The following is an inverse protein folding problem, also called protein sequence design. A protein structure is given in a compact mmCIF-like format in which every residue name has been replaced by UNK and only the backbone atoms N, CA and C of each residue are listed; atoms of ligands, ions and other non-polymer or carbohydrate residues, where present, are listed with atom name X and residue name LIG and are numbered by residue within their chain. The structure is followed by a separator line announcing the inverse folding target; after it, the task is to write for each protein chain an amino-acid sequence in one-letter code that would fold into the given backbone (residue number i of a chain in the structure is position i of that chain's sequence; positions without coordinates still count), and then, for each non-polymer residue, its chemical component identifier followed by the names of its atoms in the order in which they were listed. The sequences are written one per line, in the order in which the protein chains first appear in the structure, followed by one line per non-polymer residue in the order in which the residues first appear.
data_IF_874479496772
#
_entry.id   IF_874479496772
#
_cell.length_a   1.000
_cell.length_b   1.000
_cell.length_c   1.000
_cell.angle_alpha   90.00
_cell.angle_beta   90.00
_cell.angle_gamma   90.00
#
_symmetry.space_group_name_H-M   'P 1'
#
loop_
_entity.id
_entity.type
_entity.pdbx_description
1 polymer ?
#
# COMPACT_ATOMS: atom_id res chain seq x y z
N UNK A 1 -12.43 63.74 -6.54
CA UNK A 1 -11.77 62.52 -5.53
C UNK A 1 -12.10 61.44 -5.85
N UNK A 2 -11.04 60.85 -6.62
CA UNK A 2 -10.64 59.28 -7.12
C UNK A 2 -10.46 58.45 -6.14
N UNK A 3 -11.08 57.85 -5.69
CA UNK A 3 -10.82 56.95 -4.15
C UNK A 3 -9.99 55.64 -5.48
N UNK A 4 -8.55 55.64 -5.23
CA UNK A 4 -7.82 54.62 -5.22
C UNK A 4 -8.14 53.57 -4.53
N UNK A 5 -8.94 52.34 -5.33
CA UNK A 5 -8.50 51.23 -3.90
C UNK A 5 -7.71 50.08 -4.47
N UNK A 6 -6.71 49.95 -3.68
CA UNK A 6 -5.49 49.43 -3.31
C UNK A 6 -5.87 47.80 -3.05
N UNK A 7 -6.15 47.07 -3.98
CA UNK A 7 -6.46 45.66 -3.27
C UNK A 7 -5.11 44.69 -3.00
N UNK A 8 -4.86 44.80 -1.97
CA UNK A 8 -3.83 43.36 -1.63
C UNK A 8 -4.06 42.54 -2.10
N UNK A 9 -3.41 41.77 -2.87
CA UNK A 9 -3.58 40.23 -3.40
C UNK A 9 -2.42 39.36 -2.35
N UNK A 10 -3.24 39.19 -1.37
CA UNK A 10 -2.09 38.33 -0.71
C UNK A 10 -2.33 36.69 -1.27
N UNK A 11 -1.18 36.33 -2.32
CA UNK A 11 -0.96 35.29 -2.68
C UNK A 11 -0.25 34.45 -1.49
N UNK A 12 -1.23 33.49 -0.87
CA UNK A 12 -0.71 32.58 -0.18
C UNK A 12 0.43 31.57 -0.89
N UNK A 13 1.46 31.21 -0.09
CA UNK A 13 2.23 30.46 -0.69
C UNK A 13 1.94 29.05 -0.51
N UNK A 14 1.74 28.17 -1.10
CA UNK A 14 0.83 26.73 -0.92
C UNK A 14 2.57 26.13 -0.68
N UNK A 15 3.02 25.55 0.27
CA UNK A 15 4.18 25.25 1.68
C UNK A 15 3.45 23.38 1.21
N UNK A 16 4.68 23.16 -0.04
CA UNK A 16 4.76 21.40 -0.30
C UNK A 16 5.12 20.79 1.06
N UNK A 17 4.52 19.81 1.37
CA UNK A 17 5.16 19.14 2.21
C UNK A 17 6.30 17.69 1.75
N UNK A 18 7.11 17.55 2.07
CA UNK A 18 8.70 16.85 2.01
C UNK A 18 7.68 15.77 2.37
N UNK A 19 7.73 14.61 1.59
CA UNK A 19 7.06 13.01 1.42
C UNK A 19 8.80 12.47 1.66
N UNK A 20 8.53 11.19 2.83
CA UNK A 20 9.66 10.30 3.05
C UNK A 20 10.27 9.96 1.48
N UNK A 21 11.77 9.17 1.10
CA UNK A 21 11.86 8.91 0.48
C UNK A 21 11.43 7.65 -0.09
N UNK A 22 10.60 6.92 -0.91
CA UNK A 22 9.94 5.83 -1.80
C UNK A 22 11.22 5.00 -1.97
N UNK A 23 11.20 3.65 -1.67
CA UNK A 23 12.80 2.76 -2.00
C UNK A 23 11.66 2.02 -2.38
N UNK A 24 12.81 0.77 -3.50
CA UNK A 24 11.72 -0.04 -4.12
C UNK A 24 13.28 -1.38 -4.23
N UNK A 25 13.07 -2.47 -3.96
CA UNK A 25 13.72 -3.93 -3.75
C UNK A 25 13.25 -4.77 -5.08
N UNK A 26 13.66 -4.95 -6.08
CA UNK A 26 12.66 -5.95 -7.21
C UNK A 26 12.14 -5.30 -7.59
N UNK A 27 11.22 -5.94 -8.61
CA UNK A 27 10.27 -4.94 -9.30
C UNK A 27 9.08 -5.91 -9.77
N UNK A 28 7.72 -5.70 -9.86
CA UNK A 28 6.32 -6.57 -10.50
C UNK A 28 7.20 -6.69 -12.06
N UNK A 29 7.65 -6.01 -12.86
CA UNK A 29 7.80 -6.61 -14.22
C UNK A 29 8.33 -7.41 -14.24
N UNK A 30 9.54 -7.50 -13.35
CA UNK A 30 10.63 -8.62 -13.14
C UNK A 30 9.66 -10.04 -12.40
N UNK A 31 8.85 -10.17 -11.75
CA UNK A 31 8.01 -11.04 -11.16
C UNK A 31 7.02 -11.84 -12.21
N UNK A 32 6.57 -10.84 -12.58
CA UNK A 32 5.89 -11.45 -13.70
C UNK A 32 5.87 -11.55 -15.12
N UNK A 33 7.09 -10.69 -15.74
CA UNK A 33 7.70 -11.59 -17.11
C UNK A 33 8.54 -11.70 -17.22
N UNK A 34 9.62 -12.17 -16.35
CA UNK A 34 10.82 -12.96 -15.83
C UNK A 34 10.80 -14.43 -14.81
N UNK A 35 9.61 -14.51 -14.20
CA UNK A 35 9.43 -15.48 -12.87
C UNK A 35 11.14 -14.89 -12.05
N UNK A 36 11.45 -13.81 -11.97
CA UNK A 36 12.56 -13.83 -10.76
C UNK A 36 11.81 -13.67 -9.66
N UNK A 37 11.45 -14.82 -8.84
CA UNK A 37 10.90 -14.99 -7.52
C UNK A 37 11.90 -14.88 -6.02
N UNK A 38 13.01 -14.91 -6.86
CA UNK A 38 14.32 -14.55 -5.39
C UNK A 38 14.19 -13.70 -4.51
N UNK A 39 14.60 -13.63 -3.40
CA UNK A 39 14.98 -12.76 -2.98
C UNK A 39 15.70 -11.45 -2.87
N UNK A 40 15.03 -9.78 -3.18
CA UNK A 40 15.53 -8.91 -3.50
C UNK A 40 15.90 -8.14 -2.23
N UNK A 41 15.39 -8.20 -1.40
CA UNK A 41 15.55 -7.61 -0.49
C UNK A 41 15.31 -8.64 1.11
N UNK A 42 16.53 -8.53 1.59
CA UNK A 42 16.64 -8.90 3.27
C UNK A 42 15.92 -7.95 4.28
N UNK A 43 14.85 -8.33 4.62
CA UNK A 43 14.23 -7.71 6.13
C UNK A 43 15.51 -7.39 7.29
N UNK A 44 16.04 -8.29 7.50
CA UNK A 44 16.85 -8.22 8.86
C UNK A 44 18.46 -7.09 8.64
N UNK A 45 18.89 -6.70 7.24
CA UNK A 45 19.17 -5.72 6.96
C UNK A 45 19.15 -4.46 6.91
N UNK A 46 17.75 -4.22 6.99
CA UNK A 46 16.88 -3.02 7.25
C UNK A 46 16.95 -2.02 8.42
N UNK A 47 17.30 -0.60 8.66
CA UNK A 47 16.71 -0.05 9.80
C UNK A 47 14.94 -0.54 10.19
N UNK A 48 14.44 -0.45 10.82
CA UNK A 48 13.39 -1.13 11.97
C UNK A 48 12.53 0.28 12.10
N UNK A 49 13.26 1.40 12.72
CA UNK A 49 12.72 2.37 13.04
C UNK A 49 11.83 2.95 11.90
N UNK A 50 10.44 3.68 12.14
CA UNK A 50 9.56 4.25 11.89
C UNK A 50 9.58 3.41 10.05
N UNK A 51 9.85 2.38 9.83
CA UNK A 51 9.43 1.42 8.54
C UNK A 51 8.19 1.00 8.36
N UNK A 52 7.58 1.55 7.18
CA UNK A 52 6.74 0.75 6.28
C UNK A 52 7.04 0.42 4.85
N UNK A 53 6.09 -1.02 4.69
CA UNK A 53 6.56 -1.53 3.28
C UNK A 53 5.23 -2.43 2.72
N UNK A 54 5.55 -2.91 2.12
CA UNK A 54 4.42 -3.99 1.73
C UNK A 54 5.27 -4.56 0.09
N UNK A 55 5.00 -5.92 0.10
CA UNK A 55 5.41 -6.87 -1.59
C UNK A 55 5.09 -8.57 -1.00
N UNK A 56 5.54 -8.83 -1.62
CA UNK A 56 5.14 -10.31 -1.81
C UNK A 56 6.96 -11.06 -1.21
N UNK A 57 6.11 -11.51 -0.05
CA UNK A 57 7.13 -12.80 0.33
C UNK A 57 8.39 -13.72 -0.72
N UNK A 58 9.41 -13.72 -0.48
CA UNK A 58 10.38 -14.16 -1.84
C UNK A 58 10.04 -15.41 -1.93
N UNK A 59 10.19 -16.07 -3.16
CA UNK A 59 9.13 -17.43 -4.24
C UNK A 59 8.21 -16.93 -3.92
N UNK A 60 7.44 -15.85 -3.59
CA UNK A 60 5.84 -15.51 -3.89
C UNK A 60 4.74 -16.61 -2.89
N UNK A 61 5.48 -16.87 -1.63
CA UNK A 61 5.05 -17.34 -0.69
C UNK A 61 3.98 -16.75 0.24
N UNK A 62 3.76 -15.94 0.07
CA UNK A 62 2.56 -14.80 0.81
C UNK A 62 3.06 -13.48 0.79
N UNK A 63 1.98 -12.87 1.29
CA UNK A 63 2.33 -11.32 1.41
C UNK A 63 2.89 -10.35 2.59
N UNK A 64 3.71 -9.42 2.50
CA UNK A 64 4.02 -8.69 3.30
C UNK A 64 3.13 -7.60 3.84
N UNK A 65 3.04 -6.92 5.10
CA UNK A 65 3.05 -6.05 5.65
C UNK A 65 4.00 -5.00 6.25
N UNK A 66 4.59 -3.92 6.32
CA UNK A 66 5.26 -3.56 7.41
C UNK A 66 4.37 -2.49 8.02
N UNK A 67 4.17 -2.22 8.90
CA UNK A 67 4.05 -0.96 9.97
C UNK A 67 5.07 -0.90 11.37
N UNK A 68 5.41 0.09 11.21
CA UNK A 68 6.29 0.93 11.96
C UNK A 68 7.34 -0.14 12.76
N UNK A 69 8.41 -0.63 11.80
CA UNK A 69 9.11 -1.84 12.01
C UNK A 69 8.61 -3.21 12.13
N UNK A 70 7.10 -3.35 12.26
CA UNK A 70 6.98 -4.74 12.66
C UNK A 70 6.14 -5.19 11.37
N UNK A 71 7.13 -6.90 10.92
CA UNK A 71 6.97 -7.16 9.69
C UNK A 71 5.58 -8.19 9.65
N UNK A 72 4.40 -7.91 9.27
CA UNK A 72 3.17 -9.14 9.33
C UNK A 72 3.32 -9.79 8.36
N UNK A 73 2.84 -10.90 7.95
CA UNK A 73 2.81 -11.88 6.78
C UNK A 73 1.84 -12.64 7.30
N UNK A 74 1.12 -13.35 5.59
CA UNK A 74 0.18 -14.48 5.67
C UNK A 74 0.59 -15.19 4.40
N UNK A 75 1.02 -16.59 5.14
CA UNK A 75 0.93 -17.66 3.76
C UNK A 75 -0.13 -18.30 3.77
N UNK A 76 -0.19 -19.62 2.55
CA UNK A 76 -0.84 -20.75 2.91
C UNK A 76 -0.43 -21.69 3.35
N UNK A 77 -0.54 -22.72 4.68
CA UNK A 77 -0.12 -23.90 4.71
C UNK A 77 -1.40 -25.13 4.11
N UNK A 78 -1.18 -25.40 2.91
CA UNK A 78 -2.48 -26.11 2.10
C UNK A 78 -3.99 -25.34 2.10
N UNK A 79 -4.88 -25.59 2.50
CA UNK A 79 -5.94 -24.34 2.55
C UNK A 79 -5.90 -23.41 3.47
N UNK A 80 -4.55 -23.64 4.29
CA UNK A 80 -5.68 -23.00 6.08
C UNK A 80 -4.08 -21.39 5.60
N UNK A 81 -4.72 -20.51 6.04
CA UNK A 81 -4.01 -19.07 6.34
C UNK A 81 -3.43 -19.47 7.79
N UNK A 82 -1.82 -19.10 7.28
CA UNK A 82 -0.79 -19.09 8.63
C UNK A 82 -0.11 -17.35 8.82
N UNK A 83 -0.61 -17.03 9.51
CA UNK A 83 -0.37 -15.41 9.95
C UNK A 83 0.79 -15.80 10.65
N UNK A 84 1.87 -14.35 10.43
CA UNK A 84 3.29 -14.87 11.38
C UNK A 84 3.28 -13.35 11.55
N UNK A 85 4.14 -12.96 12.45
CA UNK A 85 4.88 -11.49 13.04
C UNK A 85 6.52 -11.85 13.37
N UNK A 86 7.27 -10.66 12.87
CA UNK A 86 8.49 -11.11 12.67
C UNK A 86 9.46 -12.58 12.35
N UNK A 87 8.79 -13.35 11.71
CA UNK A 87 9.24 -14.82 11.29
C UNK A 87 9.85 -14.21 9.50
N UNK A 88 9.36 -13.78 9.06
CA UNK A 88 9.65 -13.90 7.14
C UNK A 88 11.27 -12.73 7.41
N UNK A 89 12.22 -13.00 6.68
CA UNK A 89 13.34 -12.31 6.07
C UNK A 89 13.34 -11.76 5.23
N UNK A 90 12.75 -12.42 3.72
CA UNK A 90 13.05 -11.75 2.88
C UNK A 90 11.44 -11.58 1.45
N UNK A 91 11.87 -10.19 0.82
CA UNK A 91 10.79 -10.35 -0.01
C UNK A 91 11.36 -10.23 -1.84
N UNK A 92 10.52 -10.74 -2.26
CA UNK A 92 11.00 -10.90 -3.92
C UNK A 92 11.14 -9.52 -4.82
N UNK A 93 9.86 -8.85 -3.99
CA UNK A 93 10.06 -6.95 -4.28
C UNK A 93 9.15 -6.49 -2.65
N UNK A 94 9.89 -5.00 -2.53
CA UNK A 94 9.60 -4.79 -1.70
C UNK A 94 9.60 -2.83 -2.20
N UNK A 95 7.85 -2.43 -1.93
CA UNK A 95 8.30 -1.08 -1.83
C UNK A 95 8.45 -0.22 -0.39
N UNK A 96 9.20 0.12 -0.18
CA UNK A 96 9.36 1.18 1.49
C UNK A 96 9.72 2.02 1.77
N UNK A 97 9.33 2.88 2.77
CA UNK A 97 10.28 4.15 3.14
C UNK A 97 10.22 4.17 4.57
N UNK A 98 10.66 5.25 5.04
CA UNK A 98 10.82 5.85 6.64
C UNK A 98 9.40 6.57 7.21
N UNK A 99 8.38 6.68 7.73
CA UNK A 99 7.23 7.79 8.00
C UNK A 99 7.57 7.90 10.17
N UNK A 100 8.30 9.18 9.97
CA UNK A 100 8.64 9.45 11.39
C UNK A 100 7.14 9.83 12.15
N UNK A 101 6.44 10.31 11.56
CA UNK A 101 5.16 10.67 11.93
C UNK A 101 3.76 10.80 11.09
N UNK A 102 2.58 10.55 11.18
CA UNK A 102 1.58 10.50 10.20
C UNK A 102 0.45 11.92 10.63
N UNK A 103 0.00 12.23 9.93
CA UNK A 103 -0.93 13.46 10.02
C UNK A 103 -2.15 12.63 9.60
N UNK A 104 -3.29 12.72 10.55
CA UNK A 104 -4.45 11.81 10.28
C UNK A 104 -5.58 12.97 9.91
N UNK A 105 -6.31 12.49 8.71
CA UNK A 105 -7.23 12.83 8.36
C UNK A 105 -8.42 11.86 8.45
N UNK A 106 -9.94 12.34 8.84
CA UNK A 106 -11.08 11.94 9.00
C UNK A 106 -11.67 12.24 7.85
N UNK A 107 -12.17 11.16 7.09
CA UNK A 107 -12.56 11.22 6.07
C UNK A 107 -14.07 10.49 6.45
N UNK A 108 -15.48 11.32 6.01
CA UNK A 108 -17.02 10.93 6.22
C UNK A 108 -17.17 10.91 4.74
N UNK A 109 -17.27 8.92 4.16
CA UNK A 109 -17.64 9.44 2.20
C UNK A 109 -17.91 7.85 2.12
N UNK A 110 -18.41 7.48 1.48
CA UNK A 110 -18.87 5.67 0.36
C UNK A 110 -17.79 5.92 -0.50
N UNK A 111 -16.96 4.92 -0.47
CA UNK A 111 -16.26 4.88 -1.54
C UNK A 111 -16.38 2.76 -1.86
N UNK A 112 -17.05 2.76 -3.17
CA UNK A 112 -17.74 2.01 -4.19
C UNK A 112 -16.66 0.89 -4.81
N UNK A 113 -15.17 1.06 -5.34
CA UNK A 113 -14.51 0.65 -5.81
C UNK A 113 -12.64 1.14 -5.62
N UNK A 114 -11.97 0.76 -5.92
CA UNK A 114 -10.60 0.86 -5.96
C UNK A 114 -10.25 2.00 -6.74
N UNK A 115 -11.05 2.48 -7.80
CA UNK A 115 -10.48 4.05 -8.91
C UNK A 115 -11.18 4.82 -7.62
N UNK A 116 -12.32 4.91 -7.30
CA UNK A 116 -12.77 5.77 -6.39
C UNK A 116 -11.50 6.14 -4.91
N UNK A 117 -11.33 4.89 -4.35
CA UNK A 117 -10.17 5.06 -3.45
C UNK A 117 -9.22 5.91 -4.20
N UNK A 118 -8.54 5.88 -4.96
CA UNK A 118 -7.38 6.35 -5.33
C UNK A 118 -7.63 7.59 -5.83
N UNK A 119 -8.89 8.11 -6.49
CA UNK A 119 -9.36 9.35 -6.16
C UNK A 119 -9.31 10.50 -4.90
N UNK A 120 -9.63 9.46 -3.78
CA UNK A 120 -9.53 9.96 -2.85
C UNK A 120 -8.50 10.21 -1.91
N UNK A 121 -7.32 9.10 -2.37
CA UNK A 121 -5.78 9.66 -1.90
C UNK A 121 -5.11 11.09 -2.53
N UNK A 122 -5.70 10.77 -3.84
CA UNK A 122 -5.17 11.76 -4.90
C UNK A 122 -5.36 13.30 -4.26
N UNK A 123 -6.53 13.05 -4.27
CA UNK A 123 -7.30 14.59 -3.75
C UNK A 123 -6.56 14.64 -2.00
N UNK A 124 -6.78 13.90 -1.18
CA UNK A 124 -6.32 13.94 0.25
C UNK A 124 -5.02 14.37 0.40
N UNK A 125 -4.58 13.96 -0.21
CA UNK A 125 -2.91 14.09 -0.71
C UNK A 125 -2.39 15.38 -1.10
N UNK A 126 -2.99 15.68 -2.41
CA UNK A 126 -3.33 17.27 -2.84
C UNK A 126 -3.60 18.59 -2.08
N UNK A 127 -4.64 18.27 -1.17
CA UNK A 127 -5.48 18.94 -0.05
C UNK A 127 -4.61 19.16 0.62
N UNK A 128 -3.46 18.32 1.34
CA UNK A 128 -2.52 18.20 2.55
C UNK A 128 -1.14 18.90 1.92
N UNK A 129 -0.67 19.33 0.58
CA UNK A 129 0.13 20.08 0.20
C UNK A 129 1.42 19.26 -0.21
N UNK A 130 0.85 17.37 -0.47
CA UNK A 130 1.67 16.63 -1.14
C UNK A 130 1.35 16.39 -2.43
N UNK A 131 2.59 16.86 -2.99
CA UNK A 131 3.05 16.66 -4.79
C UNK A 131 2.78 15.27 -5.02
N UNK A 132 1.50 14.74 -5.74
CA UNK A 132 1.26 14.10 -6.36
C UNK A 132 1.66 13.33 -7.53
N UNK A 133 2.78 14.06 -7.86
CA UNK A 133 3.64 14.17 -8.90
C UNK A 133 4.61 12.77 -8.78
N UNK A 134 5.30 13.06 -7.20
CA UNK A 134 6.04 12.45 -6.38
C UNK A 134 5.77 10.81 -5.69
N UNK A 135 6.04 9.75 -5.42
CA UNK A 135 5.43 8.90 -5.11
C UNK A 135 5.37 9.18 -3.12
N UNK A 136 4.57 8.81 -2.78
CA UNK A 136 4.32 8.80 -1.59
C UNK A 136 3.45 7.53 -0.66
N UNK A 137 3.98 7.20 0.26
CA UNK A 137 3.09 6.37 1.17
C UNK A 137 1.70 7.28 1.69
N UNK A 138 0.70 5.79 2.18
CA UNK A 138 -0.13 6.50 2.92
C UNK A 138 -1.11 5.34 3.71
N UNK A 139 -1.54 5.62 5.17
CA UNK A 139 -2.38 4.55 5.44
C UNK A 139 -3.85 4.64 5.73
N UNK A 140 -4.58 3.47 5.98
CA UNK A 140 -6.29 3.63 5.93
C UNK A 140 -6.41 2.94 6.84
N UNK A 141 -6.94 3.50 7.91
CA UNK A 141 -7.99 2.74 9.19
C UNK A 141 -9.26 3.06 9.02
N UNK A 142 -9.74 2.13 9.18
CA UNK A 142 -11.43 2.11 8.99
C UNK A 142 -11.97 0.46 9.04
N UNK A 143 -13.50 0.50 8.69
CA UNK A 143 -14.40 -0.93 9.06
C UNK A 143 -14.83 -1.09 7.68
N UNK A 144 -14.50 -2.10 7.34
CA UNK A 144 -14.27 -2.52 5.72
C UNK A 144 -16.41 -2.73 5.87
N UNK A 145 -17.04 -2.30 4.56
CA UNK A 145 -18.41 -2.99 3.92
C UNK A 145 -17.83 -3.92 3.51
N UNK A 146 -17.09 -4.26 2.86
CA UNK A 146 -16.24 -5.22 1.62
C UNK A 146 -14.97 -5.23 1.51
N UNK A 147 -14.11 -5.76 1.82
CA UNK A 147 -13.02 -6.21 1.17
C UNK A 147 -12.48 -7.10 0.46
N UNK A 148 -11.54 -7.28 -0.45
CA UNK A 148 -11.71 -8.79 -1.35
C UNK A 148 -9.91 -8.48 -1.69
N UNK A 149 -9.00 -9.64 -0.98
CA UNK A 149 -7.79 -9.69 -1.27
C UNK A 149 -7.55 -10.91 -2.11
N UNK A 150 -5.85 -11.24 -2.02
CA UNK A 150 -5.84 -12.27 -2.69
C UNK A 150 -4.21 -12.27 -1.89
N UNK A 151 -3.80 -13.65 -1.55
CA UNK A 151 -2.10 -14.37 -1.41
C UNK A 151 -2.24 -15.11 -2.01
N UNK A 152 -0.52 -14.58 -2.19
CA UNK A 152 -0.39 -15.50 -3.43
C UNK A 152 0.68 -16.99 -2.86
N UNK A 153 0.26 -18.17 -3.26
CA UNK A 153 1.35 -19.36 -2.65
C UNK A 153 1.73 -20.12 -4.12
N UNK A 154 3.23 -19.38 -4.52
CA UNK A 154 3.51 -20.21 -6.03
C UNK A 154 3.65 -21.42 -5.67
N UNK A 155 3.65 -22.27 -6.67
CA UNK A 155 4.17 -23.45 -6.47
C UNK A 155 5.90 -23.71 -7.53
N UNK A 156 6.49 -24.20 -6.70
CA UNK A 156 8.10 -24.48 -6.98
C UNK A 156 8.10 -25.16 -8.45
N UNK A 157 8.91 -25.37 -9.10
CA UNK A 157 8.68 -25.47 -10.83
C UNK A 157 8.05 -25.77 -11.79
N UNK A 158 7.01 -24.63 -11.72
CA UNK A 158 6.04 -24.37 -12.12
C UNK A 158 6.23 -22.86 -13.17
N UNK A 159 6.00 -22.45 -14.43
CA UNK A 159 6.90 -21.31 -14.78
C UNK A 159 6.03 -20.33 -14.63
N UNK A 160 5.79 -18.93 -14.44
CA UNK A 160 5.47 -17.58 -14.47
C UNK A 160 4.67 -17.39 -15.54
N UNK A 161 3.28 -17.59 -15.35
CA UNK A 161 2.54 -17.25 -16.41
C UNK A 161 1.41 -16.63 -15.69
N UNK A 162 1.07 -15.62 -16.42
CA UNK A 162 -0.82 -14.67 -15.76
C UNK A 162 -1.36 -15.90 -15.11
N UNK A 163 -1.86 -16.59 -15.89
CA UNK A 163 -2.95 -18.02 -15.89
C UNK A 163 -2.32 -18.38 -14.27
N UNK A 164 -1.35 -19.19 -13.98
CA UNK A 164 -0.34 -19.72 -13.02
C UNK A 164 -0.76 -18.96 -11.55
N UNK A 165 0.09 -17.58 -12.51
CA UNK A 165 -0.45 -16.49 -11.15
C UNK A 165 -1.73 -16.52 -10.37
N UNK A 166 -2.50 -16.32 -11.27
CA UNK A 166 -4.32 -16.20 -10.53
C UNK A 166 -4.63 -17.59 -10.04
N UNK A 167 -4.34 -18.66 -10.81
CA UNK A 167 -4.68 -19.81 -10.20
C UNK A 167 -3.94 -20.63 -8.73
N UNK A 168 -2.68 -19.72 -8.19
CA UNK A 168 -1.77 -19.73 -7.30
C UNK A 168 -2.62 -18.94 -6.23
N UNK A 169 -3.20 -17.59 -6.73
CA UNK A 169 -3.84 -16.64 -5.66
C UNK A 169 -4.62 -17.51 -4.75
N UNK A 170 -4.85 -17.57 -3.58
CA UNK A 170 -5.97 -17.56 -2.41
C UNK A 170 -6.38 -16.28 -2.42
N UNK A 171 -8.39 -16.39 -2.78
CA UNK A 171 -8.71 -15.21 -2.17
C UNK A 171 -9.57 -15.29 -1.46
N UNK A 172 -9.37 -14.17 -0.94
CA UNK A 172 -10.32 -13.83 0.91
C UNK A 172 -11.20 -13.00 0.53
N UNK A 173 -11.85 -12.47 1.68
CA UNK A 173 -12.61 -11.68 2.03
C UNK A 173 -12.97 -11.10 3.20
N UNK A 174 -12.88 -9.70 3.34
CA UNK A 174 -13.05 -9.01 4.79
C UNK A 174 -14.43 -7.90 4.73
N UNK A 175 -15.47 -8.80 5.63
CA UNK A 175 -16.81 -7.93 5.60
C UNK A 175 -16.77 -7.43 7.01
N UNK A 176 -17.76 -6.29 7.61
CA UNK A 176 -17.26 -5.90 8.52
C UNK A 176 -16.62 -5.66 9.14
N UNK A 177 -15.02 -5.39 8.99
CA UNK A 177 -13.82 -6.15 9.32
C UNK A 177 -13.32 -4.72 9.91
N UNK A 178 -12.68 -4.49 11.25
CA UNK A 178 -11.37 -3.80 11.91
C UNK A 178 -10.37 -3.91 10.53
N UNK A 179 -9.74 -2.79 10.09
CA UNK A 179 -8.53 -2.99 9.19
C UNK A 179 -7.65 -2.11 9.16
N UNK A 180 -6.26 -2.31 9.12
CA UNK A 180 -5.64 -1.50 8.10
C UNK A 180 -5.16 -1.78 7.21
N UNK A 181 -4.87 -0.74 6.32
CA UNK A 181 -4.58 -1.07 4.81
C UNK A 181 -3.02 0.43 5.06
N UNK A 182 -2.17 -0.34 3.87
CA UNK A 182 -0.80 0.71 4.19
C UNK A 182 -1.04 0.70 1.89
N UNK A 183 -0.73 1.62 1.61
CA UNK A 183 0.05 1.82 0.09
C UNK A 183 0.68 2.84 -0.08
N UNK A 184 1.25 2.80 -1.39
CA UNK A 184 2.51 3.67 -1.94
C UNK A 184 1.77 4.05 -3.41
N UNK A 185 1.23 5.24 -3.40
CA UNK A 185 1.13 6.11 -4.72
C UNK A 185 1.88 6.49 -5.61
N UNK A 186 2.13 6.47 -6.75
CA UNK A 186 2.68 6.34 -8.04
C UNK A 186 2.36 6.40 -9.36
N UNK A 187 2.28 8.02 -9.94
CA UNK A 187 2.25 8.39 -11.11
C UNK A 187 3.41 7.61 -12.21
N UNK A 188 4.49 7.05 -11.77
CA UNK A 188 5.76 6.99 -12.52
C UNK A 188 6.37 5.32 -12.21
N UNK A 189 5.72 4.55 -11.21
CA UNK A 189 6.28 3.60 -11.02
C UNK A 189 5.16 2.08 -11.24
N UNK A 190 4.73 2.51 -12.26
CA UNK A 190 3.27 1.83 -12.97
C UNK A 190 4.43 0.13 -13.32
N UNK A 191 4.32 -1.21 -13.09
CA UNK A 191 4.69 -2.40 -13.57
C UNK A 191 6.10 -2.38 -12.37
N UNK A 192 6.73 -1.22 -11.73
CA UNK A 192 7.81 -1.24 -10.85
C UNK A 192 7.42 -1.59 -9.28
N UNK A 193 6.48 -1.20 -8.91
CA UNK A 193 5.80 -1.56 -7.54
C UNK A 193 4.00 -1.09 -7.57
N UNK A 194 3.90 -0.49 -8.55
CA UNK A 194 2.19 -0.53 -8.55
C UNK A 194 1.92 -1.14 -9.79
N UNK A 195 0.56 -1.60 -9.36
CA UNK A 195 0.07 -2.56 -11.15
C UNK A 195 -0.46 -1.33 -12.00
N UNK A 196 0.13 -1.92 -14.02
CA UNK A 196 -0.38 -1.49 -15.10
C UNK A 196 -1.24 -0.60 -14.93
N UNK A 197 -2.55 -0.79 -14.39
CA UNK A 197 -3.61 0.21 -14.49
C UNK A 197 -4.63 0.99 -13.22
N UNK A 198 -3.14 1.23 -12.59
CA UNK A 198 -3.54 1.61 -11.37
C UNK A 198 -2.27 2.51 -11.21
N UNK A 199 -2.46 3.91 -10.27
CA UNK A 199 -1.12 4.42 -9.45
C UNK A 199 -1.03 3.89 -7.88
N UNK A 200 -1.68 3.21 -7.60
CA UNK A 200 -2.07 2.54 -6.22
C UNK A 200 -1.13 1.05 -6.53
N UNK A 201 -0.49 0.63 -5.01
CA UNK A 201 -0.46 -0.54 -4.61
C UNK A 201 -0.67 -0.74 -3.10
N UNK A 202 -1.81 -0.98 -2.39
CA UNK A 202 -2.03 -1.02 -1.34
C UNK A 202 -2.21 -3.20 -1.13
N UNK A 203 -1.87 -3.16 0.73
CA UNK A 203 -2.21 -4.10 1.10
C UNK A 203 -2.68 -3.86 2.22
N UNK A 204 -3.77 -4.89 2.71
CA UNK A 204 -4.61 -4.72 4.09
C UNK A 204 -4.43 -5.80 4.87
N UNK A 205 -4.81 -5.17 5.98
CA UNK A 205 -4.12 -6.47 7.37
C UNK A 205 -6.10 -6.14 8.06
N UNK A 206 -6.31 -7.17 8.40
CA UNK A 206 -7.51 -7.70 9.64
C UNK A 206 -6.74 -7.23 10.81
N UNK A 207 -7.34 -6.11 11.28
CA UNK A 207 -6.77 -5.64 12.86
C UNK A 207 -6.52 -6.64 14.20
N UNK A 208 -7.32 -7.80 14.23
CA UNK A 208 -7.55 -8.69 15.18
C UNK A 208 -7.13 -10.32 14.88
N UNK A 209 -6.97 -10.69 13.71
CA UNK A 209 -6.08 -11.80 13.40
C UNK A 209 -4.45 -11.37 12.55
N UNK A 210 -4.58 -10.21 12.58
CA UNK A 210 -3.46 -10.10 11.52
C UNK A 210 -2.98 -10.75 10.16
N UNK A 211 -4.59 -10.81 9.44
CA UNK A 211 -4.20 -11.56 8.54
C UNK A 211 -4.00 -10.39 7.25
N UNK A 212 -3.19 -10.72 6.64
CA UNK A 212 -2.75 -9.89 5.55
C UNK A 212 -2.68 -10.05 4.10
N UNK A 213 -3.10 -9.59 3.06
CA UNK A 213 -3.29 -9.52 1.55
C UNK A 213 -3.15 -8.56 0.75
N UNK A 214 -2.78 -8.98 -0.16
CA UNK A 214 -3.00 -7.68 -1.40
C UNK A 214 -4.79 -7.18 -1.83
N UNK A 215 -4.49 -5.78 -1.70
CA UNK A 215 -6.39 -5.46 -1.59
C UNK A 215 -6.47 -5.50 -3.08
N UNK A 216 -7.66 -5.88 -3.66
CA UNK A 216 -8.26 -6.38 -4.63
C UNK A 216 -9.01 -5.02 -5.34
N UNK A 217 -10.26 -5.42 -4.28
CA UNK A 217 -11.37 -4.25 -4.06
C UNK A 217 -11.87 -4.04 -2.98
N UNK A 218 -12.36 -2.92 -2.40
CA UNK A 218 -12.69 -2.21 -1.74
C UNK A 218 -14.13 -1.44 -1.67
N UNK A 219 -15.10 -1.62 -0.17
CA UNK A 219 -16.13 -1.18 -0.14
C UNK A 219 -15.66 -0.31 1.17
N UNK A 220 -16.34 1.12 1.51
CA UNK A 220 -16.05 1.73 2.69
C UNK A 220 -16.93 2.31 2.51
N UNK A 221 -17.97 2.52 3.80
CA UNK A 221 -19.16 3.24 4.21
C UNK A 221 -19.18 4.30 5.48
N UNK A 222 -19.34 5.53 5.19
CA UNK A 222 -18.94 6.41 6.55
C UNK A 222 -17.72 6.89 7.08
N UNK A 223 -17.37 6.56 8.56
CA UNK A 223 -16.12 7.65 8.94
C UNK A 223 -14.91 5.86 8.83
N UNK A 224 -13.76 6.95 7.96
CA UNK A 224 -12.24 5.77 8.08
C UNK A 224 -11.60 7.37 7.69
N UNK A 225 -10.24 6.54 8.31
CA UNK A 225 -9.39 7.42 8.64
C UNK A 225 -7.85 7.34 7.45
N UNK A 226 -7.65 8.46 6.75
CA UNK A 226 -6.45 8.17 5.85
C UNK A 226 -4.94 9.16 6.50
N UNK A 227 -4.39 8.24 6.69
CA UNK A 227 -3.10 8.99 7.11
C UNK A 227 -1.80 9.60 6.21
N UNK A 228 -1.29 10.41 5.87
CA UNK A 228 -0.50 10.53 4.92
C UNK A 228 0.87 11.67 5.89
N UNK A 229 2.19 11.30 5.22
CA UNK A 229 3.29 11.72 6.04
C UNK A 229 3.04 13.36 6.46
N UNK A 230 4.16 13.53 7.25
CA UNK A 230 3.90 14.80 8.18
C UNK A 230 5.11 15.39 8.31
N UNK A 231 5.70 16.52 8.70
CA UNK A 231 7.45 17.46 8.49
C UNK A 231 7.31 16.77 9.79
#
# INVERSE_FOLDING_TARGET
MIKLITGFLLAGAIMLVNVPEVKVAGTMKNIMMKGDLSAHLNLDTVNKTNLYGLGPVAGLKGEIIILDGKVYTTSLNGKQLENKENKVSSAAMLVYCYVPKWKAITIDAAISNYAELESVIEKTAAAEGIDAGKPFPFKIAGTTEKATYHIIDWKEGVDHTIDNHKKFAFAGNMVNQKVTMLGFYSKHHQSIFTHHTTFMHVHIMDDDTKNVGHLDELQLNGLFTVYLPEQ
#
